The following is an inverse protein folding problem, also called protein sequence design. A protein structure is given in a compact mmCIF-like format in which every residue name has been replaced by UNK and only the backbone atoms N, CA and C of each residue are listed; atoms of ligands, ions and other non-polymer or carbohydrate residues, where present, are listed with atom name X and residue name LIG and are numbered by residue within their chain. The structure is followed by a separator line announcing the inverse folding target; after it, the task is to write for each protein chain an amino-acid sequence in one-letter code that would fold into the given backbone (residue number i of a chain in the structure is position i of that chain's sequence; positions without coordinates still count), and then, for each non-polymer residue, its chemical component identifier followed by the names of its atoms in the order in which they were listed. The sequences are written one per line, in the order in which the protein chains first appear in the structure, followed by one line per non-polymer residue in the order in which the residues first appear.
data_IF_137426884004
#
_entry.id   IF_137426884004
#
_cell.length_a   1.000
_cell.length_b   1.000
_cell.length_c   1.000
_cell.angle_alpha   90.00
_cell.angle_beta   90.00
_cell.angle_gamma   90.00
#
_symmetry.space_group_name_H-M   'P 1'
#
loop_
_entity.id
_entity.type
_entity.pdbx_description
1 polymer ?
#
# COMPACT_ATOMS: atom_id res chain seq x y z
N UNK A 1 3.89 -49.38 -10.09
CA UNK A 1 3.09 -48.31 -10.74
C UNK A 1 3.85 -47.39 -10.34
N UNK A 2 4.26 -46.07 -11.48
CA UNK A 2 5.23 -44.95 -11.47
C UNK A 2 5.43 -44.14 -10.25
N UNK A 3 5.99 -43.76 -9.35
CA UNK A 3 5.87 -42.70 -8.43
C UNK A 3 5.54 -41.68 -9.15
N UNK A 4 4.19 -40.97 -8.66
CA UNK A 4 4.09 -39.39 -9.66
C UNK A 4 5.17 -38.25 -8.84
N UNK A 5 5.83 -37.08 -9.41
CA UNK A 5 6.66 -36.09 -8.88
C UNK A 5 6.42 -35.47 -7.90
N UNK A 6 5.40 -35.24 -6.96
CA UNK A 6 5.36 -35.14 -5.80
C UNK A 6 5.82 -36.19 -4.79
N UNK A 7 4.91 -37.42 -4.42
CA UNK A 7 5.38 -38.37 -4.09
C UNK A 7 7.21 -38.94 -4.06
N UNK A 8 7.64 -38.79 -5.28
CA UNK A 8 9.17 -38.98 -5.22
C UNK A 8 9.89 -37.41 -4.65
N UNK A 9 9.24 -36.66 -4.76
CA UNK A 9 9.67 -34.82 -3.78
C UNK A 9 9.34 -35.28 -2.34
N UNK A 10 8.12 -35.99 -1.66
CA UNK A 10 7.95 -36.12 -0.53
C UNK A 10 9.06 -37.22 0.30
N UNK A 11 9.14 -38.22 -0.11
CA UNK A 11 10.00 -39.26 0.15
C UNK A 11 11.71 -39.08 0.05
N UNK A 12 11.70 -37.57 -0.86
CA UNK A 12 13.35 -37.12 -0.90
C UNK A 12 13.21 -36.19 0.74
N UNK A 13 12.25 -35.69 0.95
CA UNK A 13 12.41 -34.86 2.25
C UNK A 13 12.10 -35.76 3.25
N UNK A 14 11.42 -36.48 3.07
CA UNK A 14 11.31 -37.70 4.57
C UNK A 14 12.71 -38.17 4.97
N UNK A 15 13.15 -38.64 3.35
CA UNK A 15 14.52 -39.08 3.67
C UNK A 15 15.80 -38.32 4.36
N UNK A 16 15.84 -37.07 3.72
CA UNK A 16 16.60 -36.03 4.73
C UNK A 16 16.47 -35.37 5.87
N UNK A 17 14.67 -35.14 5.95
CA UNK A 17 13.50 -35.35 7.90
C UNK A 17 14.64 -36.35 8.47
N UNK A 18 15.11 -37.42 8.68
CA UNK A 18 14.66 -38.76 9.43
C UNK A 18 16.90 -38.27 9.85
N UNK A 19 17.22 -38.26 8.78
CA UNK A 19 18.71 -38.34 9.59
C UNK A 19 19.35 -36.74 10.34
N UNK A 20 18.25 -36.00 9.51
CA UNK A 20 18.40 -34.12 10.52
C UNK A 20 18.28 -34.46 11.71
N UNK A 21 16.97 -35.12 12.11
CA UNK A 21 16.24 -34.95 13.14
C UNK A 21 16.79 -35.96 14.28
N UNK A 22 17.94 -36.98 13.62
CA UNK A 22 18.32 -37.70 14.58
C UNK A 22 19.94 -37.09 15.01
N UNK A 23 20.07 -36.28 14.11
CA UNK A 23 22.40 -35.66 14.20
C UNK A 23 21.45 -34.25 15.38
N UNK A 24 20.23 -34.16 15.80
CA UNK A 24 19.82 -32.82 15.86
C UNK A 24 18.80 -33.20 17.43
N UNK A 25 19.28 -34.20 17.84
CA UNK A 25 18.42 -34.58 18.81
C UNK A 25 16.86 -34.69 19.02
N UNK A 26 15.92 -34.96 18.09
CA UNK A 26 14.48 -35.02 17.50
C UNK A 26 14.24 -36.46 17.50
N UNK A 27 13.49 -36.55 18.32
CA UNK A 27 12.62 -37.75 18.27
C UNK A 27 11.50 -38.22 17.00
N UNK A 28 11.32 -38.19 15.88
CA UNK A 28 10.40 -38.17 14.81
C UNK A 28 9.62 -39.85 14.55
N UNK A 29 8.78 -39.95 14.50
CA UNK A 29 7.92 -40.81 13.50
C UNK A 29 7.17 -40.83 12.23
N UNK A 30 8.25 -40.91 11.26
CA UNK A 30 8.03 -40.51 9.74
C UNK A 30 8.48 -42.06 9.08
N UNK A 31 7.56 -42.33 8.50
CA UNK A 31 7.29 -43.23 6.82
C UNK A 31 7.40 -42.22 5.37
N UNK A 32 7.58 -42.93 4.84
CA UNK A 32 7.77 -42.63 3.06
C UNK A 32 6.28 -41.95 2.51
N UNK A 33 5.36 -42.86 2.88
CA UNK A 33 4.00 -42.21 2.67
C UNK A 33 3.18 -42.09 4.00
N UNK A 34 3.63 -41.22 5.43
CA UNK A 34 2.94 -40.60 5.98
C UNK A 34 2.16 -39.92 5.18
N UNK A 35 1.03 -38.55 5.89
CA UNK A 35 0.41 -37.93 5.40
C UNK A 35 0.99 -36.65 5.19
N UNK A 36 0.90 -36.12 4.60
CA UNK A 36 1.43 -34.75 4.17
C UNK A 36 1.17 -33.58 5.18
N UNK A 37 0.32 -33.72 6.31
CA UNK A 37 0.07 -32.62 7.38
C UNK A 37 1.45 -33.36 8.26
N UNK A 38 1.38 -34.17 8.08
CA UNK A 38 2.30 -34.93 9.41
C UNK A 38 3.69 -34.64 9.09
N UNK A 39 4.13 -34.89 7.93
CA UNK A 39 4.96 -34.18 7.01
C UNK A 39 5.85 -32.83 7.38
N UNK A 40 4.60 -32.20 7.28
CA UNK A 40 4.43 -30.50 7.27
C UNK A 40 5.09 -30.35 8.61
N UNK A 41 4.57 -30.96 10.02
CA UNK A 41 4.44 -30.87 11.57
C UNK A 41 6.47 -31.16 11.42
N UNK A 42 6.62 -32.76 11.16
CA UNK A 42 7.88 -33.04 11.31
C UNK A 42 8.64 -32.02 11.04
N UNK A 43 8.78 -31.22 9.73
CA UNK A 43 9.54 -30.40 8.95
C UNK A 43 9.59 -29.39 10.19
N UNK A 44 8.60 -28.60 10.46
CA UNK A 44 8.45 -27.65 11.57
C UNK A 44 9.31 -27.60 12.83
N UNK A 45 9.10 -28.86 12.87
CA UNK A 45 10.31 -29.55 14.41
C UNK A 45 11.59 -29.53 14.65
N UNK A 46 11.82 -30.09 12.96
CA UNK A 46 13.25 -30.16 12.40
C UNK A 46 14.15 -28.74 12.48
N UNK A 47 13.11 -27.61 11.27
CA UNK A 47 13.26 -26.54 10.72
C UNK A 47 14.00 -25.58 12.37
N UNK A 48 13.57 -25.56 13.17
CA UNK A 48 13.54 -24.81 14.54
C UNK A 48 14.94 -25.02 15.48
N UNK A 49 15.08 -26.58 15.26
CA UNK A 49 16.71 -27.39 15.61
C UNK A 49 17.91 -26.99 14.51
N UNK A 50 17.76 -26.87 13.19
CA UNK A 50 18.78 -26.96 12.20
C UNK A 50 18.68 -25.42 11.69
N UNK A 51 18.36 -24.47 12.21
CA UNK A 51 18.45 -23.14 11.96
C UNK A 51 19.58 -22.28 12.75
N UNK A 52 20.76 -21.68 11.79
CA UNK A 52 21.72 -21.30 12.60
C UNK A 52 21.85 -21.10 13.88
N UNK A 53 21.06 -19.81 14.39
CA UNK A 53 20.70 -18.67 15.05
C UNK A 53 20.14 -20.21 16.52
N UNK A 54 20.20 -21.14 16.39
CA UNK A 54 19.90 -21.93 17.13
C UNK A 54 21.14 -23.55 17.53
N UNK A 55 22.33 -22.90 16.92
CA UNK A 55 23.27 -24.02 17.06
C UNK A 55 22.97 -25.05 16.01
N UNK A 56 22.28 -24.87 15.05
CA UNK A 56 22.51 -25.49 13.86
C UNK A 56 23.28 -25.46 12.23
N UNK A 57 23.69 -26.08 11.53
CA UNK A 57 24.65 -25.95 10.51
C UNK A 57 23.61 -25.27 9.35
N UNK A 58 24.49 -24.06 8.83
CA UNK A 58 24.01 -23.57 8.14
C UNK A 58 23.30 -24.38 6.12
N UNK A 59 24.36 -25.36 6.04
CA UNK A 59 23.91 -26.20 5.37
C UNK A 59 23.23 -27.21 5.46
N UNK A 60 22.89 -27.70 6.82
CA UNK A 60 21.64 -28.05 6.71
C UNK A 60 20.49 -27.74 6.82
N UNK A 61 20.26 -26.54 7.10
CA UNK A 61 19.30 -25.65 6.94
C UNK A 61 19.06 -25.60 5.57
N UNK A 62 19.74 -25.26 4.85
CA UNK A 62 19.78 -24.72 3.07
C UNK A 62 18.77 -26.09 2.22
N UNK A 63 19.83 -26.84 2.65
CA UNK A 63 19.15 -28.40 2.09
C UNK A 63 18.04 -29.13 2.59
N UNK A 64 17.52 -28.60 3.73
CA UNK A 64 16.34 -28.87 4.61
C UNK A 64 14.94 -28.16 3.59
N UNK A 65 15.31 -26.80 3.28
CA UNK A 65 14.33 -25.83 2.76
C UNK A 65 14.25 -26.34 1.13
N UNK A 66 15.53 -26.39 0.75
CA UNK A 66 15.40 -26.46 -0.50
C UNK A 66 14.73 -28.12 -0.91
N UNK A 67 14.44 -29.19 0.11
CA UNK A 67 13.89 -30.07 0.11
C UNK A 67 12.25 -29.67 -0.20
N UNK A 68 12.18 -29.05 1.17
CA UNK A 68 10.75 -28.21 1.09
C UNK A 68 10.21 -27.45 -0.17
N UNK A 69 10.79 -27.00 -0.80
CA UNK A 69 10.62 -26.08 -1.81
C UNK A 69 10.23 -27.43 -2.92
N UNK A 70 11.01 -27.77 -3.25
CA UNK A 70 10.85 -29.05 -4.12
C UNK A 70 9.67 -29.73 -4.19
N UNK A 71 9.39 -30.47 -2.82
CA UNK A 71 8.03 -31.06 -2.57
C UNK A 71 6.80 -30.01 -2.41
N UNK A 72 7.00 -28.70 -2.50
CA UNK A 72 5.66 -27.40 -2.16
C UNK A 72 5.96 -27.55 -3.84
N UNK A 73 6.27 -27.02 -4.91
CA UNK A 73 6.26 -26.94 -6.13
C UNK A 73 5.87 -28.18 -7.01
N UNK A 74 6.36 -29.20 -6.74
CA UNK A 74 5.70 -30.58 -6.84
C UNK A 74 3.71 -30.62 -6.39
N UNK A 75 3.73 -30.29 -5.32
CA UNK A 75 2.59 -30.53 -4.77
C UNK A 75 1.59 -28.82 -5.91
N UNK A 76 1.90 -27.91 -6.10
CA UNK A 76 1.45 -26.60 -7.19
C UNK A 76 1.39 -27.67 -8.17
N UNK A 77 2.27 -27.90 -8.93
CA UNK A 77 2.24 -28.67 -10.04
C UNK A 77 1.38 -29.56 -10.24
N UNK A 78 1.02 -30.40 -9.41
CA UNK A 78 -0.26 -31.58 -9.56
C UNK A 78 -1.52 -30.81 -9.33
N UNK A 79 -1.48 -29.52 -9.15
CA UNK A 79 -2.99 -28.84 -9.02
C UNK A 79 -3.00 -27.94 -9.96
N UNK A 80 -1.70 -27.45 -10.80
CA UNK A 80 -2.09 -26.54 -11.97
C UNK A 80 -2.26 -27.56 -13.46
N UNK A 81 -2.96 -28.66 -13.38
CA UNK A 81 -3.82 -29.42 -14.17
C UNK A 81 -5.41 -29.65 -14.13
N UNK A 82 -5.93 -28.01 -14.24
CA UNK A 82 -7.41 -28.03 -14.84
C UNK A 82 -7.98 -26.87 -14.39
N UNK A 83 -7.97 -25.87 -14.91
CA UNK A 83 -9.27 -25.17 -16.02
C UNK A 83 -9.12 -25.15 -16.67
N UNK A 84 -10.17 -25.20 -17.89
CA UNK A 84 -10.28 -24.81 -19.16
C UNK A 84 -10.27 -23.19 -18.92
N UNK A 85 -9.88 -22.01 -19.82
CA UNK A 85 -10.04 -20.74 -19.87
C UNK A 85 -10.95 -21.11 -20.51
N UNK A 86 -12.44 -20.11 -20.38
CA UNK A 86 -13.75 -19.96 -20.84
C UNK A 86 -13.32 -18.95 -20.90
N UNK A 87 -13.72 -18.79 -22.94
CA UNK A 87 -13.63 -17.37 -23.74
C UNK A 87 -14.42 -16.74 -22.68
N UNK A 88 -14.46 -14.88 -22.84
CA UNK A 88 -15.08 -14.13 -23.00
C UNK A 88 -16.12 -14.07 -23.63
N UNK A 89 -17.49 -13.84 -23.61
CA UNK A 89 -18.41 -13.33 -24.59
C UNK A 89 -19.16 -12.40 -23.78
N UNK A 90 -19.24 -11.03 -24.82
CA UNK A 90 -19.86 -9.99 -24.67
C UNK A 90 -21.43 -10.24 -25.06
N UNK A 91 -22.70 -8.73 -24.72
CA UNK A 91 -23.24 -8.62 -24.03
C UNK A 91 -24.08 -8.53 -25.48
N UNK A 92 -25.65 -9.65 -25.84
CA UNK A 92 -26.49 -9.67 -26.57
C UNK A 92 -27.86 -10.29 -26.05
N UNK A 93 -28.86 -9.55 -26.02
CA UNK A 93 -30.00 -10.08 -26.22
C UNK A 93 -30.74 -11.28 -25.86
N UNK A 94 -32.20 -10.95 -25.11
CA UNK A 94 -33.42 -11.59 -24.99
C UNK A 94 -33.27 -12.93 -25.55
N UNK A 95 -33.47 -14.14 -25.01
CA UNK A 95 -33.85 -15.47 -25.66
C UNK A 95 -34.75 -16.20 -24.74
N UNK A 96 -35.43 -16.47 -25.31
CA UNK A 96 -36.67 -17.35 -24.07
C UNK A 96 -36.03 -18.56 -23.51
N UNK A 97 -36.33 -19.30 -22.60
CA UNK A 97 -35.56 -20.08 -21.53
C UNK A 97 -35.99 -21.45 -22.24
N UNK A 98 -34.56 -22.15 -22.63
CA UNK A 98 -34.73 -23.60 -23.23
C UNK A 98 -34.45 -24.36 -22.21
N UNK A 99 -34.98 -25.63 -21.90
CA UNK A 99 -35.34 -26.12 -20.75
C UNK A 99 -33.96 -27.07 -20.19
N UNK A 100 -32.98 -27.35 -21.26
CA UNK A 100 -31.82 -27.86 -21.46
C UNK A 100 -30.30 -27.37 -20.96
N UNK A 101 -29.97 -26.11 -20.43
CA UNK A 101 -28.52 -26.15 -20.36
C UNK A 101 -28.49 -25.65 -18.46
N UNK A 102 -27.57 -26.90 -17.97
CA UNK A 102 -27.31 -26.54 -16.25
C UNK A 102 -27.00 -24.88 -16.09
N UNK A 103 -28.24 -24.09 -15.54
CA UNK A 103 -27.92 -22.82 -14.83
C UNK A 103 -26.95 -22.99 -14.03
N UNK A 104 -26.76 -21.54 -13.55
CA UNK A 104 -26.17 -20.95 -12.66
C UNK A 104 -26.69 -21.44 -11.34
N UNK A 105 -26.36 -22.70 -10.64
CA UNK A 105 -26.40 -23.13 -9.54
C UNK A 105 -25.38 -22.20 -7.97
N UNK A 106 -26.11 -22.30 -7.13
CA UNK A 106 -25.61 -21.66 -6.04
C UNK A 106 -25.84 -23.15 -4.76
N UNK A 107 -24.22 -23.21 -4.61
CA UNK A 107 -23.99 -24.43 -3.04
C UNK A 107 -23.31 -23.29 -1.88
N UNK A 108 -23.97 -22.68 -1.40
CA UNK A 108 -23.54 -22.25 -0.26
C UNK A 108 -25.29 -21.89 0.94
N UNK A 109 -24.09 -21.65 1.95
CA UNK A 109 -24.30 -21.14 3.40
C UNK A 109 -25.17 -19.84 2.97
N UNK A 110 -24.29 -19.28 2.06
CA UNK A 110 -25.05 -17.81 1.89
C UNK A 110 -24.67 -17.00 0.77
N UNK A 111 -25.60 -16.07 0.71
CA UNK A 111 -25.35 -15.62 -0.86
C UNK A 111 -25.27 -14.17 -1.01
N UNK A 112 -24.44 -13.36 -1.39
CA UNK A 112 -24.61 -11.70 -1.93
C UNK A 112 -24.88 -11.89 -3.62
N UNK A 113 -25.99 -11.10 -3.28
CA UNK A 113 -27.14 -10.90 -4.59
C UNK A 113 -26.83 -9.51 -5.11
N UNK A 114 -26.94 -8.87 -6.00
CA UNK A 114 -26.67 -7.49 -6.87
C UNK A 114 -27.94 -7.75 -8.05
N UNK A 115 -28.59 -6.75 -7.50
CA UNK A 115 -29.94 -6.24 -8.55
C UNK A 115 -29.45 -5.01 -9.40
N UNK A 116 -29.85 -5.13 -10.40
CA UNK A 116 -29.42 -3.31 -11.30
C UNK A 116 -30.68 -2.85 -12.02
N UNK A 117 -30.53 -1.94 -12.18
CA UNK A 117 -31.75 -1.27 -13.15
C UNK A 117 -33.02 -0.63 -12.39
N UNK A 118 -32.89 0.53 -11.28
CA UNK A 118 -33.62 1.10 -10.85
C UNK A 118 -33.29 2.75 -11.12
N UNK A 119 -34.34 3.68 -11.53
CA UNK A 119 -34.20 4.94 -11.94
C UNK A 119 -34.14 5.82 -10.27
N UNK A 120 -33.59 6.34 -10.44
CA UNK A 120 -33.44 7.71 -9.21
C UNK A 120 -34.97 7.81 -8.14
N UNK A 121 -35.77 8.21 -9.12
CA UNK A 121 -37.03 8.69 -9.28
C UNK A 121 -38.09 8.19 -8.64
N UNK A 122 -38.03 6.21 -9.06
CA UNK A 122 -38.77 5.09 -8.35
C UNK A 122 -37.83 4.56 -7.40
N UNK A 123 -36.78 5.37 -6.85
CA UNK A 123 -36.24 4.13 -5.96
C UNK A 123 -37.01 4.20 -4.44
N UNK A 124 -37.33 4.85 -4.35
CA UNK A 124 -38.61 5.07 -2.62
C UNK A 124 -39.11 3.74 -3.06
N UNK A 125 -40.02 3.61 -3.73
CA UNK A 125 -41.28 3.04 -3.87
C UNK A 125 -40.52 1.59 -4.71
N UNK A 126 -39.23 1.37 -5.46
CA UNK A 126 -39.06 0.02 -5.44
C UNK A 126 -38.27 -0.64 -4.08
N UNK A 127 -37.58 0.41 -3.39
CA UNK A 127 -36.76 -0.22 -2.21
C UNK A 127 -38.18 -0.52 -1.61
N UNK A 128 -39.69 -0.22 -1.34
CA UNK A 128 -40.50 -0.66 -0.46
C UNK A 128 -40.87 -2.28 -0.96
N UNK A 129 -41.06 -2.08 -2.29
CA UNK A 129 -41.29 -3.59 -3.44
C UNK A 129 -40.55 -4.34 -2.70
N UNK A 130 -38.65 -3.69 -2.82
CA UNK A 130 -37.94 -5.34 -2.71
C UNK A 130 -38.18 -5.31 -1.20
N UNK A 131 -38.44 -5.00 -0.02
CA UNK A 131 -38.27 -5.03 1.07
C UNK A 131 -39.51 -5.91 1.64
N UNK A 132 -40.66 -5.70 1.09
CA UNK A 132 -41.62 -6.48 0.93
C UNK A 132 -41.24 -8.16 -0.08
N UNK A 133 -40.80 -8.27 -0.92
CA UNK A 133 -40.40 -9.42 -1.85
C UNK A 133 -39.42 -10.11 -0.79
N UNK A 134 -38.41 -9.57 -0.02
CA UNK A 134 -37.73 -10.46 0.96
C UNK A 134 -38.30 -10.68 1.64
N UNK A 135 -39.29 -10.24 2.42
CA UNK A 135 -40.06 -10.23 3.69
C UNK A 135 -40.43 -11.92 3.60
N UNK A 136 -41.45 -11.76 1.95
CA UNK A 136 -42.19 -12.73 2.10
C UNK A 136 -42.25 -14.01 1.37
N UNK A 137 -40.71 -13.82 0.73
CA UNK A 137 -39.59 -14.72 0.47
C UNK A 137 -38.54 -15.73 1.36
N UNK A 138 -38.64 -14.85 2.94
CA UNK A 138 -37.62 -15.33 3.62
C UNK A 138 -37.81 -16.63 4.48
N UNK A 139 -39.28 -17.40 4.20
CA UNK A 139 -39.46 -18.57 4.86
C UNK A 139 -39.20 -19.63 4.07
N UNK A 140 -39.52 -19.22 2.80
CA UNK A 140 -39.43 -20.14 1.46
C UNK A 140 -38.46 -20.09 1.20
N UNK A 141 -36.95 -19.34 1.38
CA UNK A 141 -35.56 -19.58 0.88
C UNK A 141 -34.70 -19.92 2.28
N UNK A 142 -35.95 -19.95 3.43
CA UNK A 142 -35.50 -20.45 4.76
C UNK A 142 -34.13 -19.67 4.90
N UNK A 143 -34.31 -18.66 4.80
CA UNK A 143 -33.10 -17.99 5.61
C UNK A 143 -33.23 -17.65 6.61
N UNK A 144 -31.82 -17.69 7.97
CA UNK A 144 -31.51 -17.41 9.09
C UNK A 144 -31.65 -15.74 9.26
N UNK A 145 -30.34 -15.02 8.77
CA UNK A 145 -30.10 -13.94 8.52
C UNK A 145 -30.15 -13.37 7.15
N UNK A 146 -30.89 -11.97 6.97
CA UNK A 146 -30.22 -10.76 5.98
C UNK A 146 -30.07 -9.56 6.24
N UNK A 147 -29.43 -9.32 5.16
CA UNK A 147 -29.52 -7.58 5.11
C UNK A 147 -29.69 -7.24 3.58
N UNK A 148 -29.79 -5.77 3.34
CA UNK A 148 -30.49 -5.06 2.17
C UNK A 148 -29.87 -3.99 2.22
N UNK A 149 -29.49 -3.81 1.04
CA UNK A 149 -29.28 -1.83 0.76
C UNK A 149 -29.05 -1.44 -0.74
N UNK A 150 -29.69 -0.18 -1.13
CA UNK A 150 -30.17 0.85 -2.41
C UNK A 150 -28.88 1.35 -2.64
N UNK A 151 -28.19 1.67 -3.38
CA UNK A 151 -26.88 2.43 -3.30
C UNK A 151 -27.64 2.68 -4.76
N UNK A 152 -27.08 4.25 -5.19
CA UNK A 152 -26.81 4.85 -6.37
C UNK A 152 -24.99 4.60 -7.05
N UNK A 153 -25.33 4.74 -8.15
CA UNK A 153 -24.14 4.24 -9.13
C UNK A 153 -23.38 5.41 -9.43
N UNK A 154 -22.49 5.82 -9.67
CA UNK A 154 -21.60 6.66 -10.64
C UNK A 154 -22.50 7.60 -11.42
N UNK A 155 -23.54 6.48 -12.14
CA UNK A 155 -24.05 7.04 -13.32
C UNK A 155 -25.48 7.50 -12.90
N UNK A 156 -25.63 7.77 -11.57
CA UNK A 156 -27.04 8.09 -10.96
C UNK A 156 -28.06 7.38 -11.34
N UNK A 157 -28.10 5.83 -11.25
CA UNK A 157 -28.99 4.73 -11.50
C UNK A 157 -28.95 4.08 -9.82
N UNK A 158 -30.02 3.34 -9.80
CA UNK A 158 -29.46 2.57 -7.92
C UNK A 158 -29.91 1.15 -8.61
N UNK A 159 -28.95 0.33 -7.76
CA UNK A 159 -28.88 -1.21 -7.66
C UNK A 159 -28.98 -1.59 -6.12
N UNK A 160 -29.35 -2.95 -6.12
CA UNK A 160 -29.98 -3.22 -4.84
C UNK A 160 -28.84 -4.32 -4.44
N UNK A 161 -28.25 -4.69 -3.54
CA UNK A 161 -27.41 -6.21 -2.62
C UNK A 161 -28.54 -6.04 -1.27
N UNK A 162 -28.77 -7.84 -1.53
CA UNK A 162 -29.05 -8.52 -0.79
C UNK A 162 -27.85 -9.36 -0.15
N UNK A 163 -27.64 -9.28 0.85
CA UNK A 163 -26.87 -10.62 1.94
C UNK A 163 -27.75 -11.93 2.81
N UNK A 164 -27.80 -12.76 2.10
CA UNK A 164 -28.64 -13.93 2.86
C UNK A 164 -27.69 -14.71 3.03
N UNK A 165 -27.96 -15.22 4.49
CA UNK A 165 -27.44 -16.41 4.92
C UNK A 165 -28.81 -17.56 5.42
N UNK A 166 -28.44 -18.40 4.38
CA UNK A 166 -29.38 -19.37 4.97
C UNK A 166 -29.07 -20.62 6.27
N UNK A 167 -30.45 -21.05 6.81
CA UNK A 167 -30.09 -22.41 7.96
C UNK A 167 -29.13 -22.74 7.64
N UNK A 168 -29.03 -23.75 6.41
CA UNK A 168 -27.95 -24.59 6.07
C UNK A 168 -27.73 -24.32 4.84
N UNK A 169 -26.66 -24.93 4.08
CA UNK A 169 -26.06 -24.90 2.84
C UNK A 169 -27.30 -25.35 1.51
N UNK A 170 -27.29 -24.53 0.45
CA UNK A 170 -28.66 -24.89 -0.36
C UNK A 170 -27.66 -24.73 -1.57
N UNK A 171 -28.74 -25.49 -2.09
CA UNK A 171 -28.19 -25.97 -3.55
C UNK A 171 -29.12 -25.66 -4.83
N UNK A 172 -29.51 -24.18 -5.37
CA UNK A 172 -30.78 -23.94 -5.82
C UNK A 172 -29.92 -22.97 -7.05
N UNK A 173 -30.95 -23.11 -8.37
CA UNK A 173 -30.82 -21.58 -9.27
C UNK A 173 -30.80 -20.72 -8.61
N UNK A 174 -30.33 -19.53 -9.52
CA UNK A 174 -30.18 -18.30 -9.64
C UNK A 174 -31.76 -17.54 -10.00
N UNK A 175 -33.01 -18.23 -10.82
CA UNK A 175 -33.99 -17.96 -10.95
C UNK A 175 -34.69 -18.31 -9.63
N UNK A 176 -34.15 -18.75 -8.81
CA UNK A 176 -35.30 -18.61 -7.38
C UNK A 176 -35.46 -16.98 -6.35
N UNK A 177 -34.78 -16.34 -7.33
CA UNK A 177 -34.04 -14.76 -6.69
C UNK A 177 -34.41 -13.67 -7.88
N UNK A 178 -35.59 -14.06 -8.60
CA UNK A 178 -35.77 -13.23 -9.59
C UNK A 178 -36.84 -11.90 -8.95
N UNK A 179 -36.39 -10.74 -8.48
CA UNK A 179 -37.03 -9.34 -8.09
C UNK A 179 -37.43 -9.05 -9.24
N UNK A 180 -39.16 -8.53 -9.93
CA UNK A 180 -39.79 -8.10 -10.85
C UNK A 180 -39.03 -8.33 -11.92
N UNK A 181 -38.77 -9.60 -12.40
CA UNK A 181 -38.45 -9.72 -13.62
C UNK A 181 -36.82 -9.82 -13.95
N UNK A 182 -36.41 -9.34 -13.20
CA UNK A 182 -34.60 -8.61 -12.95
C UNK A 182 -34.07 -9.91 -12.01
N UNK A 183 -33.25 -10.30 -13.10
CA UNK A 183 -32.19 -11.80 -12.43
C UNK A 183 -31.25 -10.93 -11.50
N UNK A 184 -30.56 -11.42 -10.46
CA UNK A 184 -29.28 -10.73 -9.76
C UNK A 184 -28.19 -11.68 -10.16
N UNK A 185 -27.07 -10.43 -10.01
CA UNK A 185 -26.06 -11.70 -9.98
C UNK A 185 -25.36 -11.73 -8.96
N UNK A 186 -25.39 -13.45 -8.88
CA UNK A 186 -24.92 -14.07 -7.45
C UNK A 186 -23.71 -14.64 -7.35
N UNK A 187 -22.64 -13.78 -6.37
CA UNK A 187 -21.47 -14.56 -6.38
C UNK A 187 -21.56 -15.12 -4.20
N UNK A 188 -20.57 -15.80 -4.37
CA UNK A 188 -19.96 -16.59 -3.23
C UNK A 188 -19.66 -14.95 -1.97
N UNK A 189 -19.87 -14.84 -1.17
CA UNK A 189 -19.85 -14.12 -0.48
C UNK A 189 -17.88 -14.05 0.21
N UNK A 190 -17.09 -13.75 -1.53
CA UNK A 190 -15.74 -14.13 -1.06
C UNK A 190 -15.04 -12.53 -1.26
N UNK A 191 -15.94 -11.49 -0.23
CA UNK A 191 -15.52 -10.13 -0.09
C UNK A 191 -13.93 -10.03 0.14
N UNK A 192 -13.00 -9.36 -0.87
CA UNK A 192 -11.97 -9.57 -0.79
C UNK A 192 -10.96 -10.48 -1.10
N UNK A 193 -11.48 -11.56 -2.32
CA UNK A 193 -10.63 -12.32 -2.77
C UNK A 193 -10.00 -13.51 -2.16
N UNK A 194 -10.22 -13.19 -0.37
CA UNK A 194 -9.73 -14.29 0.46
C UNK A 194 -10.21 -15.43 0.17
N UNK A 195 -11.51 -15.56 -0.20
CA UNK A 195 -11.70 -17.23 -0.11
C UNK A 195 -12.81 -17.13 0.70
N UNK A 196 -14.09 -18.03 1.00
CA UNK A 196 -14.14 -18.15 1.85
C UNK A 196 -13.70 -18.85 2.87
N UNK A 197 -13.14 -18.35 4.18
CA UNK A 197 -12.76 -19.66 4.98
C UNK A 197 -13.17 -20.15 5.90
N UNK A 198 -12.82 -21.72 5.08
CA UNK A 198 -13.71 -22.89 5.73
C UNK A 198 -13.48 -23.24 7.41
N UNK A 199 -12.47 -22.44 8.04
CA UNK A 199 -12.13 -22.24 9.58
C UNK A 199 -12.97 -21.42 10.09
N UNK A 200 -13.43 -20.30 9.23
CA UNK A 200 -14.13 -19.28 9.85
C UNK A 200 -15.37 -18.38 8.74
N UNK A 201 -15.84 -19.83 8.68
CA UNK A 201 -17.41 -19.19 7.51
C UNK A 201 -18.37 -18.25 8.53
N UNK A 202 -18.41 -18.19 9.06
CA UNK A 202 -19.70 -17.12 9.92
C UNK A 202 -18.80 -15.68 9.57
N UNK A 203 -17.25 -15.17 10.24
CA UNK A 203 -16.79 -13.76 9.52
C UNK A 203 -16.75 -13.65 8.13
N UNK A 204 -17.20 -14.53 7.09
CA UNK A 204 -17.17 -13.86 6.19
C UNK A 204 -18.43 -13.22 5.55
N UNK A 205 -19.09 -13.98 6.06
CA UNK A 205 -20.88 -14.06 6.27
C UNK A 205 -20.90 -12.28 6.80
N UNK A 206 -20.56 -12.46 8.03
CA UNK A 206 -20.41 -10.97 8.70
C UNK A 206 -20.50 -9.90 8.05
N UNK A 207 -19.21 -10.21 7.11
CA UNK A 207 -18.64 -9.37 6.53
C UNK A 207 -19.39 -8.91 5.33
N UNK A 208 -20.05 -9.72 4.54
CA UNK A 208 -20.56 -9.45 3.54
C UNK A 208 -22.61 -9.10 4.09
N UNK A 209 -22.63 -9.12 5.63
CA UNK A 209 -23.96 -8.76 6.13
C UNK A 209 -23.47 -7.46 6.28
N UNK A 210 -22.40 -6.80 6.91
CA UNK A 210 -21.82 -5.77 7.12
C UNK A 210 -21.42 -4.57 5.86
N UNK A 211 -20.93 -4.93 4.96
CA UNK A 211 -20.99 -4.25 3.66
C UNK A 211 -22.54 -4.06 3.23
N UNK A 212 -23.79 -4.90 3.04
CA UNK A 212 -24.99 -4.04 2.60
C UNK A 212 -25.08 -3.54 3.88
N UNK A 213 -25.17 -3.48 4.96
CA UNK A 213 -26.01 -2.67 6.39
C UNK A 213 -25.10 -1.40 6.50
N UNK A 214 -24.05 -1.40 6.19
CA UNK A 214 -22.89 0.02 6.31
C UNK A 214 -24.12 0.80 5.48
N UNK A 215 -23.96 2.51 6.27
CA UNK A 215 -23.89 3.37 5.67
C UNK A 215 -23.21 3.67 4.69
N UNK A 216 -22.59 3.58 3.83
CA UNK A 216 -21.64 3.93 2.75
C UNK A 216 -22.24 5.07 1.60
N UNK A 217 -20.70 5.28 0.84
CA UNK A 217 -20.84 6.37 0.10
C UNK A 217 -21.68 5.67 -1.00
N UNK A 218 -22.58 6.35 -1.74
CA UNK A 218 -23.72 5.57 -2.14
C UNK A 218 -25.00 5.47 -1.94
N UNK A 219 -25.20 5.03 -0.62
CA UNK A 219 -25.89 4.39 0.26
C UNK A 219 -27.43 5.54 0.21
N UNK A 220 -28.77 5.06 -0.49
CA UNK A 220 -30.13 5.47 -0.99
C UNK A 220 -30.73 6.29 0.33
N UNK A 221 -31.12 7.16 0.44
CA UNK A 221 -31.69 7.70 1.18
C UNK A 221 -33.27 7.98 1.29
N UNK A 222 -33.91 7.31 1.97
CA UNK A 222 -35.92 7.98 1.44
C UNK A 222 -35.54 9.42 2.13
N UNK A 223 -37.49 9.99 1.56
CA UNK A 223 -37.34 11.56 1.46
C UNK A 223 -37.76 11.81 3.16
N UNK A 224 -37.71 11.08 3.82
CA UNK A 224 -37.75 11.03 5.68
C UNK A 224 -36.40 10.97 6.01
N UNK A 225 -34.93 11.12 5.53
CA UNK A 225 -33.87 10.97 5.21
C UNK A 225 -33.23 9.65 6.33
N UNK A 226 -34.19 8.46 6.01
CA UNK A 226 -34.01 7.11 6.75
C UNK A 226 -33.05 6.52 5.24
N UNK A 227 -31.94 5.91 5.66
CA UNK A 227 -31.44 4.89 4.69
C UNK A 227 -32.50 4.38 4.07
N UNK A 228 -32.16 3.63 3.43
CA UNK A 228 -32.51 2.55 2.09
C UNK A 228 -31.59 1.29 2.78
N UNK A 229 -31.58 0.91 3.99
CA UNK A 229 -31.18 -0.59 4.56
C UNK A 229 -32.20 -0.86 5.43
N UNK A 230 -32.07 -2.11 5.26
CA UNK A 230 -33.58 -3.30 6.04
C UNK A 230 -32.37 -4.48 6.26
N UNK A 231 -32.63 -5.00 7.15
CA UNK A 231 -31.79 -6.50 7.74
C UNK A 231 -32.96 -6.77 8.88
N UNK A 232 -32.46 -8.39 9.44
CA UNK A 232 -33.32 -9.06 10.38
C UNK A 232 -31.53 -9.52 11.32
N UNK A 233 -30.83 -8.59 11.17
CA UNK A 233 -29.11 -9.48 11.39
C UNK A 233 -28.72 -7.10 11.42
N UNK A 234 -27.66 -7.20 12.60
CA UNK A 234 -26.91 -6.18 12.51
C UNK A 234 -25.22 -6.88 12.82
N UNK A 235 -24.88 -6.73 12.11
CA UNK A 235 -23.30 -7.29 12.20
C UNK A 235 -22.41 -6.67 13.26
N UNK A 236 -21.86 -7.04 14.18
CA UNK A 236 -21.21 -6.65 15.43
C UNK A 236 -19.89 -6.41 14.78
N UNK A 237 -19.34 -6.10 13.81
CA UNK A 237 -17.78 -5.53 13.64
C UNK A 237 -17.33 -4.89 12.56
N UNK A 238 -17.30 -3.83 12.61
CA UNK A 238 -17.25 -2.78 11.19
C UNK A 238 -15.45 -2.22 11.08
N UNK A 239 -14.40 -3.57 10.71
CA UNK A 239 -13.66 -3.31 10.62
C UNK A 239 -13.30 -3.90 9.08
N UNK A 240 -13.55 -2.83 7.89
CA UNK A 240 -12.35 -3.00 6.87
C UNK A 240 -13.03 -2.04 5.80
N UNK A 241 -11.90 -0.90 5.56
CA UNK A 241 -11.71 -0.19 4.42
C UNK A 241 -12.93 0.69 4.07
N UNK A 242 -12.16 2.00 3.83
CA UNK A 242 -12.31 3.55 3.60
C UNK A 242 -14.07 3.41 2.70
N UNK A 243 -15.11 3.06 3.34
CA UNK A 243 -16.16 2.93 2.94
C UNK A 243 -16.96 3.63 3.23
N UNK A 244 -16.48 4.28 4.92
CA UNK A 244 -17.43 5.28 5.98
C UNK A 244 -16.39 6.65 5.60
N UNK A 245 -17.08 7.54 6.20
CA UNK A 245 -16.24 8.83 6.50
C UNK A 245 -15.68 8.85 7.61
N UNK A 246 -14.61 9.51 8.27
CA UNK A 246 -13.81 9.35 9.69
C UNK A 246 -15.25 9.51 10.79
N UNK A 247 -16.02 10.49 10.35
CA UNK A 247 -16.87 10.32 11.45
C UNK A 247 -18.04 9.61 11.96
N UNK A 248 -18.28 8.94 10.81
CA UNK A 248 -19.12 7.79 10.94
C UNK A 248 -18.21 5.92 11.69
N UNK A 249 -17.21 6.08 10.85
CA UNK A 249 -16.83 5.16 11.52
C UNK A 249 -16.13 5.05 12.87
N UNK A 250 -15.81 6.65 13.64
CA UNK A 250 -16.01 6.86 14.58
C UNK A 250 -17.16 6.74 15.90
N UNK A 251 -18.13 6.81 15.51
CA UNK A 251 -19.44 6.19 15.44
C UNK A 251 -20.00 4.77 16.04
N UNK A 252 -19.36 4.10 14.43
CA UNK A 252 -19.27 2.40 15.12
C UNK A 252 -18.39 2.32 15.96
N UNK A 253 -17.43 2.64 15.89
CA UNK A 253 -16.20 2.02 16.52
C UNK A 253 -16.08 2.26 18.36
N UNK A 254 -16.75 3.25 18.83
CA UNK A 254 -17.70 3.14 19.94
C UNK A 254 -18.52 2.25 20.20
N UNK A 255 -19.72 1.87 19.00
CA UNK A 255 -20.92 0.95 19.41
C UNK A 255 -20.33 -0.38 19.53
N UNK A 256 -19.03 -0.83 18.68
CA UNK A 256 -18.46 -2.09 18.99
C UNK A 256 -17.57 -2.60 20.33
N UNK A 257 -17.80 -1.89 21.25
CA UNK A 257 -17.02 -1.86 22.74
C UNK A 257 -15.77 -2.65 22.47
N UNK A 258 -15.42 -3.35 21.83
CA UNK A 258 -14.04 -3.94 21.69
C UNK A 258 -12.93 -3.47 20.68
N UNK A 259 -11.92 -3.70 21.18
CA UNK A 259 -11.10 -2.78 20.53
C UNK A 259 -10.86 -1.48 20.01
N UNK A 260 -11.68 -0.98 20.89
CA UNK A 260 -11.76 0.69 20.39
C UNK A 260 -10.27 1.28 20.39
N UNK A 261 -9.63 1.30 21.16
CA UNK A 261 -8.04 1.78 21.37
C UNK A 261 -7.07 1.67 20.11
N UNK A 262 -7.00 0.64 19.99
CA UNK A 262 -6.55 -0.07 19.16
C UNK A 262 -7.00 0.39 17.29
N UNK A 263 -8.33 0.32 17.14
CA UNK A 263 -9.01 1.14 16.01
C UNK A 263 -9.13 2.75 16.16
N UNK A 264 -9.08 2.89 17.39
CA UNK A 264 -8.63 4.52 17.29
C UNK A 264 -7.58 5.17 16.38
N UNK A 265 -6.77 4.38 17.35
CA UNK A 265 -5.26 4.69 16.32
C UNK A 265 -4.80 4.72 15.12
N UNK A 266 -5.91 3.83 14.36
CA UNK A 266 -5.85 3.75 13.26
C UNK A 266 -6.68 4.83 12.30
N UNK A 267 -7.89 5.19 13.27
CA UNK A 267 -8.48 6.44 12.64
C UNK A 267 -7.74 7.78 12.70
N UNK A 268 -7.06 7.74 13.86
CA UNK A 268 -6.43 8.97 13.72
C UNK A 268 -5.39 9.15 13.46
N UNK A 269 -4.79 8.10 12.96
CA UNK A 269 -3.58 8.16 11.47
C UNK A 269 -4.04 8.37 10.24
N UNK A 270 -5.08 7.92 10.27
CA UNK A 270 -5.96 8.40 8.64
C UNK A 270 -6.28 9.87 8.78
N UNK A 271 -6.64 10.76 9.98
CA UNK A 271 -7.29 11.94 9.81
C UNK A 271 -5.69 12.96 10.05
N UNK A 272 -5.01 12.72 10.16
CA UNK A 272 -3.32 12.70 10.72
C UNK A 272 -2.97 13.20 8.71
N UNK A 273 -3.20 12.05 7.89
CA UNK A 273 -2.87 12.06 6.83
C UNK A 273 -3.70 12.51 5.97
N UNK A 274 -5.25 12.67 6.25
CA UNK A 274 -5.89 13.30 5.63
C UNK A 274 -5.73 14.87 5.92
N UNK A 275 -5.39 15.34 6.83
CA UNK A 275 -5.08 16.71 7.59
C UNK A 275 -3.86 17.19 6.56
N UNK A 276 -2.98 16.60 6.54
CA UNK A 276 -1.37 16.62 5.91
C UNK A 276 -1.80 16.71 4.37
N UNK A 277 -3.02 16.42 3.60
CA UNK A 277 -3.09 16.11 2.06
C UNK A 277 -3.56 17.59 2.01
N UNK A 278 -4.63 18.19 2.75
CA UNK A 278 -5.42 19.46 2.63
C UNK A 278 -4.40 20.84 2.97
N UNK A 279 -3.53 20.94 3.59
CA UNK A 279 -2.23 21.50 4.60
C UNK A 279 -1.42 21.54 3.28
N UNK A 280 -1.03 20.14 2.21
CA UNK A 280 -0.59 20.31 1.38
C UNK A 280 -0.96 20.93 0.08
N UNK A 281 -2.49 20.73 -0.39
CA UNK A 281 -3.13 21.61 -1.41
C UNK A 281 -3.11 23.05 -0.92
N UNK A 282 -3.10 23.47 0.60
CA UNK A 282 -2.82 25.03 0.92
C UNK A 282 -1.84 25.67 0.07
N UNK A 283 -0.85 25.14 1.15
CA UNK A 283 0.84 25.08 0.81
C UNK A 283 0.88 25.43 -0.91
N UNK A 284 0.70 24.62 -2.00
CA UNK A 284 0.65 24.42 -3.24
C UNK A 284 0.03 25.69 -4.12
N UNK A 285 -1.68 26.33 -3.58
CA UNK A 285 -2.46 27.23 -3.66
C UNK A 285 -2.06 28.48 -3.66
N UNK A 286 -1.33 28.54 -2.51
CA UNK A 286 -0.70 29.49 -1.73
C UNK A 286 1.24 30.05 -2.78
N UNK A 287 1.73 29.34 -3.08
CA UNK A 287 2.93 28.75 -3.49
C UNK A 287 2.56 29.67 -4.93
N UNK A 288 1.72 28.86 -5.85
CA UNK A 288 0.76 29.62 -6.76
C UNK A 288 1.15 30.75 -7.23
N UNK A 289 -0.28 31.30 -6.31
CA UNK A 289 -0.44 32.30 -5.42
C UNK A 289 0.98 33.61 -5.76
N UNK A 290 1.69 33.30 -4.98
CA UNK A 290 2.61 34.44 -4.75
C UNK A 290 3.62 33.91 -5.99
N UNK A 291 3.54 32.87 -6.61
CA UNK A 291 5.05 32.70 -7.48
C UNK A 291 4.04 33.98 -9.18
N UNK A 292 2.92 34.02 -8.99
CA UNK A 292 2.21 34.55 -10.14
C UNK A 292 1.97 35.89 -9.75
N UNK A 293 2.55 36.29 -8.80
CA UNK A 293 2.48 38.10 -8.80
C UNK A 293 4.09 38.41 -8.89
N UNK A 294 4.15 39.56 -10.08
CA UNK A 294 5.05 39.79 -10.35
C UNK A 294 6.34 40.67 -9.78
N UNK A 295 4.93 41.58 -8.85
CA UNK A 295 5.63 42.43 -8.07
C UNK A 295 6.53 41.74 -6.66
N UNK A 296 6.45 40.70 -6.52
CA UNK A 296 6.68 39.96 -5.26
C UNK A 296 7.74 38.60 -5.62
N UNK A 297 7.91 37.91 -6.82
CA UNK A 297 8.20 37.21 -7.67
C UNK A 297 8.81 37.46 -9.12
N UNK A 298 9.78 37.78 -9.32
CA UNK A 298 10.96 37.72 -10.73
C UNK A 298 11.62 36.47 -10.90
N UNK A 299 11.15 36.28 -11.89
CA UNK A 299 11.85 34.97 -12.62
C UNK A 299 13.31 35.50 -12.57
N UNK A 300 14.26 34.28 -12.02
CA UNK A 300 15.62 34.49 -11.88
C UNK A 300 16.54 34.43 -12.93
N UNK A 301 17.32 35.21 -12.93
CA UNK A 301 18.41 35.32 -14.48
C UNK A 301 18.91 34.00 -14.66
N UNK A 302 19.42 33.77 -16.02
CA UNK A 302 20.00 32.22 -16.16
C UNK A 302 21.49 32.64 -15.50
N UNK A 303 22.41 31.71 -15.17
CA UNK A 303 23.74 31.70 -14.26
C UNK A 303 24.56 30.71 -14.98
N UNK A 304 25.36 31.26 -16.14
CA UNK A 304 26.10 30.55 -16.55
C UNK A 304 26.99 29.16 -16.44
N UNK A 305 27.50 29.24 -15.10
CA UNK A 305 27.86 28.72 -13.85
C UNK A 305 27.05 27.65 -13.46
N UNK A 306 25.91 28.00 -12.75
CA UNK A 306 24.82 26.97 -12.77
C UNK A 306 24.62 25.42 -13.32
N UNK A 307 24.36 26.31 -15.01
CA UNK A 307 24.01 26.02 -16.05
C UNK A 307 25.19 24.70 -16.53
N UNK A 308 26.44 25.34 -16.62
CA UNK A 308 27.26 24.19 -16.53
C UNK A 308 27.60 23.03 -15.61
N UNK A 309 27.50 23.47 -14.42
CA UNK A 309 27.32 22.48 -13.16
C UNK A 309 26.66 21.58 -13.88
N UNK A 310 25.20 21.76 -13.85
CA UNK A 310 24.01 20.92 -13.80
C UNK A 310 24.31 20.44 -14.84
N UNK A 311 24.83 20.49 -16.08
CA UNK A 311 25.44 19.89 -16.95
C UNK A 311 26.35 18.40 -16.76
N UNK A 312 26.94 18.87 -15.63
CA UNK A 312 28.11 17.59 -15.49
C UNK A 312 27.66 16.25 -15.22
N UNK A 313 26.05 16.56 -14.34
CA UNK A 313 25.23 15.40 -13.93
C UNK A 313 24.49 14.28 -15.35
N UNK A 314 25.38 14.88 -16.40
CA UNK A 314 24.58 14.08 -17.37
C UNK A 314 25.94 13.39 -17.64
N UNK A 315 27.15 13.62 -16.92
CA UNK A 315 28.01 12.31 -17.38
C UNK A 315 28.39 11.54 -16.52
N UNK A 316 28.69 10.69 -16.86
CA UNK A 316 28.99 9.60 -15.53
C UNK A 316 30.87 10.21 -15.41
N UNK A 317 30.75 10.44 -13.53
CA UNK A 317 31.80 10.82 -12.96
C UNK A 317 31.56 10.18 -11.80
N UNK A 318 33.36 9.91 -10.99
CA UNK A 318 33.84 9.22 -9.81
C UNK A 318 33.04 10.18 -8.91
N UNK A 319 32.66 11.39 -8.72
CA UNK A 319 32.63 12.28 -7.73
C UNK A 319 32.17 13.60 -8.42
N UNK A 320 30.60 14.02 -8.33
CA UNK A 320 29.97 14.78 -8.79
C UNK A 320 30.35 16.20 -7.83
N UNK A 321 30.88 17.70 -8.54
CA UNK A 321 30.49 18.33 -7.66
C UNK A 321 29.29 19.21 -7.03
N UNK A 322 29.38 19.61 -5.52
CA UNK A 322 28.32 20.29 -4.98
C UNK A 322 28.11 21.55 -5.54
N UNK A 323 27.05 22.95 -5.79
CA UNK A 323 27.48 24.21 -6.05
C UNK A 323 26.97 24.74 -4.26
N UNK A 324 27.88 25.86 -4.49
CA UNK A 324 27.82 26.40 -3.06
C UNK A 324 27.33 27.87 -3.40
N UNK A 325 26.31 28.22 -3.08
CA UNK A 325 25.97 29.55 -2.78
C UNK A 325 25.95 30.58 -1.83
N UNK A 326 26.98 31.64 -2.25
CA UNK A 326 27.05 32.59 -1.26
C UNK A 326 26.46 34.15 -1.06
N UNK A 327 25.96 34.61 -0.41
CA UNK A 327 25.19 36.06 -0.77
C UNK A 327 24.53 36.46 0.89
N UNK A 328 24.35 37.98 0.78
CA UNK A 328 23.91 38.08 1.66
C UNK A 328 22.16 37.41 2.17
N UNK A 329 21.87 38.22 3.49
CA UNK A 329 20.61 37.74 4.23
C UNK A 329 19.43 38.32 2.51
N UNK A 330 18.11 37.85 2.77
CA UNK A 330 17.19 38.04 2.16
C UNK A 330 17.51 38.39 0.66
N UNK A 331 18.59 37.91 -0.44
CA UNK A 331 18.67 38.31 -1.58
C UNK A 331 18.09 37.05 -2.35
N UNK A 332 17.24 36.21 -1.64
CA UNK A 332 16.46 35.36 -2.71
C UNK A 332 17.44 34.07 -3.12
N UNK A 333 18.75 33.88 -2.82
CA UNK A 333 19.54 32.48 -2.97
C UNK A 333 18.91 31.37 -2.58
N UNK A 334 17.92 31.30 -1.97
CA UNK A 334 17.21 30.05 -1.66
C UNK A 334 16.40 29.37 -2.31
N UNK A 335 15.17 30.88 -2.88
CA UNK A 335 14.39 30.51 -4.03
C UNK A 335 15.36 30.32 -5.43
N UNK A 336 16.01 31.08 -5.61
CA UNK A 336 16.98 30.89 -6.82
C UNK A 336 17.70 29.18 -6.96
N UNK A 337 18.29 28.79 -5.98
CA UNK A 337 19.01 26.88 -5.73
C UNK A 337 17.35 26.73 -5.89
N UNK A 338 16.37 26.69 -5.52
CA UNK A 338 15.06 25.75 -5.59
C UNK A 338 14.76 25.82 -6.79
N UNK A 339 14.95 27.05 -7.90
CA UNK A 339 14.68 27.05 -8.86
C UNK A 339 14.86 26.74 -10.28
N UNK A 340 16.40 25.47 -9.65
CA UNK A 340 17.36 24.62 -10.66
C UNK A 340 16.67 23.61 -10.82
N UNK A 341 15.61 23.33 -9.66
CA UNK A 341 14.90 21.69 -9.87
C UNK A 341 13.62 21.84 -9.66
N UNK A 342 13.00 20.95 -10.32
CA UNK A 342 11.05 20.91 -10.18
C UNK A 342 10.68 20.40 -9.11
N UNK A 343 11.30 19.05 -8.52
CA UNK A 343 11.19 18.49 -7.13
C UNK A 343 11.86 18.48 -6.39
N UNK A 344 12.71 19.83 -5.77
CA UNK A 344 14.03 19.99 -5.06
C UNK A 344 13.63 19.50 -3.59
N UNK A 345 14.11 18.40 -2.43
CA UNK A 345 14.35 18.27 -1.76
C UNK A 345 14.97 19.42 -0.72
N UNK A 346 14.13 19.94 0.10
CA UNK A 346 15.21 21.18 1.07
C UNK A 346 14.99 20.78 2.36
N UNK A 347 16.23 21.05 2.29
CA UNK A 347 16.99 20.10 4.34
C UNK A 347 17.20 21.73 4.93
N UNK A 348 16.55 21.76 6.22
CA UNK A 348 17.25 23.04 6.59
C UNK A 348 18.08 22.48 7.59
N UNK A 349 19.35 23.29 7.59
CA UNK A 349 20.80 22.79 8.17
C UNK A 349 20.75 24.12 9.59
N UNK A 350 21.13 25.33 9.01
CA UNK A 350 20.81 25.90 10.14
C UNK A 350 22.47 26.25 10.86
N UNK A 351 22.66 25.70 12.27
CA UNK A 351 23.71 25.43 12.80
C UNK A 351 23.87 23.79 13.40
N UNK A 352 22.92 22.88 12.41
CA UNK A 352 23.13 21.48 13.21
C UNK A 352 24.65 21.04 12.62
N UNK A 353 25.04 20.45 13.55
CA UNK A 353 26.22 19.15 13.41
C UNK A 353 25.81 18.10 12.26
N UNK A 354 24.96 17.47 12.30
CA UNK A 354 24.15 16.42 11.80
C UNK A 354 23.29 16.86 10.87
N UNK A 355 23.20 15.97 9.70
CA UNK A 355 22.49 15.79 8.59
C UNK A 355 20.54 16.03 8.93
N UNK A 356 19.68 16.77 8.58
CA UNK A 356 18.57 16.76 9.05
C UNK A 356 17.94 15.48 8.77
N UNK A 357 16.91 15.44 10.11
CA UNK A 357 15.74 14.06 9.93
C UNK A 357 15.17 13.97 8.64
N UNK A 358 15.00 15.57 8.13
CA UNK A 358 14.08 15.07 6.65
C UNK A 358 14.96 14.96 5.57
N UNK A 359 15.85 14.47 5.59
CA UNK A 359 16.86 13.46 4.12
C UNK A 359 15.91 12.11 4.57
N UNK A 360 15.65 11.40 5.79
CA UNK A 360 14.82 10.62 5.29
C UNK A 360 13.62 10.54 4.39
N UNK A 361 13.09 11.92 4.01
CA UNK A 361 12.06 11.23 2.88
C UNK A 361 12.78 11.48 1.35
N UNK A 362 13.95 11.64 1.25
CA UNK A 362 14.75 11.79 -0.01
C UNK A 362 14.22 10.69 -0.35
N UNK A 363 14.01 10.92 -1.89
CA UNK A 363 13.76 9.27 -2.79
C UNK A 363 13.78 10.27 -3.99
N UNK A 364 15.06 9.52 -4.49
CA UNK A 364 15.67 9.76 -5.98
C UNK A 364 14.37 9.59 -7.30
N UNK A 365 13.37 8.77 -7.14
CA UNK A 365 12.46 8.68 -8.16
C UNK A 365 11.23 9.82 -8.60
N UNK A 366 11.61 10.83 -7.23
CA UNK A 366 10.68 11.92 -7.16
C UNK A 366 11.34 13.47 -6.81
N UNK A 367 12.23 12.91 -6.60
CA UNK A 367 13.45 14.56 -6.15
C UNK A 367 14.79 14.70 -7.06
N UNK A 368 14.34 15.51 -7.57
CA UNK A 368 15.85 16.21 -8.70
C UNK A 368 16.95 16.17 -8.60
N UNK A 369 17.01 17.08 -7.34
CA UNK A 369 17.91 17.51 -6.52
C UNK A 369 17.93 18.05 -5.04
N UNK A 370 19.24 18.34 -4.41
CA UNK A 370 18.83 18.09 -2.64
C UNK A 370 19.32 20.20 -2.56
N UNK A 371 18.82 20.87 -1.51
CA UNK A 371 19.11 21.97 -1.27
C UNK A 371 19.50 22.58 0.26
N UNK A 372 20.21 22.05 0.23
CA UNK A 372 20.70 22.57 1.85
C UNK A 372 20.55 23.62 2.19
N UNK A 373 19.65 24.57 3.22
CA UNK A 373 19.42 25.68 3.42
C UNK A 373 19.16 26.33 4.85
N UNK A 374 19.84 27.06 5.75
CA UNK A 374 21.08 28.37 5.38
C UNK A 374 21.94 27.34 5.95
N UNK A 375 23.13 27.06 5.44
CA UNK A 375 24.30 26.10 6.31
C UNK A 375 24.91 27.62 7.03
N UNK A 376 25.17 27.25 8.48
CA UNK A 376 25.84 28.41 9.04
C UNK A 376 27.12 27.71 9.31
N UNK A 377 27.88 26.75 9.47
CA UNK A 377 28.98 26.71 9.71
C UNK A 377 29.52 25.74 8.35
N UNK A 378 30.76 26.02 7.70
CA UNK A 378 31.22 25.31 6.38
C UNK A 378 31.81 24.08 6.70
N UNK A 379 32.19 23.85 8.05
CA UNK A 379 32.46 22.73 8.74
C UNK A 379 31.47 21.47 8.66
N UNK A 380 29.99 21.78 8.38
CA UNK A 380 29.11 20.72 8.20
C UNK A 380 29.31 20.19 7.30
N UNK A 381 29.65 20.82 5.85
CA UNK A 381 30.38 20.38 4.45
C UNK A 381 31.43 19.22 4.71
N UNK A 382 32.72 20.13 5.16
CA UNK A 382 34.14 19.17 5.56
C UNK A 382 33.57 17.47 6.07
N UNK A 383 33.07 17.92 7.27
CA UNK A 383 32.80 16.69 8.11
C UNK A 383 31.78 15.51 6.98
N UNK A 384 30.96 16.00 5.98
CA UNK A 384 29.98 15.36 5.48
C UNK A 384 30.51 15.30 4.44
N UNK A 385 30.82 15.47 3.43
CA UNK A 385 31.91 15.59 2.21
C UNK A 385 31.58 14.11 1.57
N UNK A 386 31.69 13.01 1.71
CA UNK A 386 31.48 11.89 1.53
C UNK A 386 29.73 11.91 1.11
N UNK A 387 29.29 12.19 1.94
CA UNK A 387 27.48 12.24 1.86
C UNK A 387 26.72 12.74 1.12
N UNK A 388 27.79 14.65 1.24
CA UNK A 388 27.24 15.06 -0.17
C UNK A 388 28.07 14.52 -1.80
N UNK A 389 28.64 13.89 -2.06
CA UNK A 389 29.21 13.50 -3.21
C UNK A 389 28.66 12.43 -3.34
N UNK A 390 28.34 11.43 -2.16
CA UNK A 390 28.03 10.05 -2.96
C UNK A 390 29.02 9.21 -2.98
N UNK A 391 28.82 8.24 -3.54
CA UNK A 391 29.23 6.57 -3.89
C UNK A 391 28.35 5.99 -5.39
N UNK A 392 29.10 5.78 -6.05
CA UNK A 392 28.50 5.13 -6.66
C UNK A 392 27.89 3.70 -6.64
N UNK A 393 28.82 2.90 -5.64
CA UNK A 393 28.51 1.51 -5.66
C UNK A 393 28.33 1.46 -4.14
N UNK A 394 28.08 2.42 -3.06
CA UNK A 394 27.51 2.40 -1.83
C UNK A 394 25.93 3.34 -1.80
N UNK A 395 25.35 2.75 -1.09
CA UNK A 395 24.10 3.48 -0.18
C UNK A 395 25.04 4.20 0.79
N UNK A 396 25.07 5.87 0.74
CA UNK A 396 25.83 7.27 2.47
C UNK A 396 24.56 6.19 3.56
N UNK A 397 25.53 6.20 4.57
CA UNK A 397 25.14 6.11 5.68
C UNK A 397 24.31 7.85 6.74
N UNK A 398 23.69 7.84 6.74
CA UNK A 398 23.05 9.47 7.48
C UNK A 398 23.05 9.55 9.17
N UNK A 399 22.29 8.31 10.06
CA UNK A 399 22.72 8.10 11.48
C UNK A 399 22.92 6.35 11.60
N UNK A 400 23.44 6.75 12.73
CA UNK A 400 23.23 5.52 13.47
C UNK A 400 23.52 5.71 14.96
N UNK A 401 22.43 4.87 15.25
CA UNK A 401 22.41 5.05 17.03
C UNK A 401 23.36 3.73 17.58
N UNK A 402 23.35 3.92 18.61
CA UNK A 402 24.21 3.06 19.56
C UNK A 402 22.73 2.05 19.43
N UNK A 403 23.36 0.20 18.46
CA UNK A 403 22.22 -0.80 18.91
C UNK A 403 21.62 -1.07 17.14
N UNK A 404 21.94 0.05 16.34
CA UNK A 404 22.04 -0.03 14.97
C UNK A 404 20.13 0.11 14.67
N UNK A 405 19.02 0.70 15.17
CA UNK A 405 17.76 0.30 14.89
C UNK A 405 17.31 1.82 14.41
N UNK A 406 17.88 2.80 14.83
CA UNK A 406 17.58 4.15 13.99
C UNK A 406 18.88 4.34 13.04
N UNK A 407 19.01 3.20 12.40
CA UNK A 407 19.72 3.58 11.22
C UNK A 407 19.41 3.74 10.06
N UNK A 408 19.42 4.99 8.70
CA UNK A 408 18.80 5.04 7.49
C UNK A 408 20.73 5.60 6.35
N UNK A 409 20.05 4.62 5.29
CA UNK A 409 20.98 4.93 4.00
C UNK A 409 19.99 5.61 2.90
N UNK A 410 20.96 6.40 2.17
CA UNK A 410 20.46 6.49 1.19
C UNK A 410 21.32 6.65 -0.46
N UNK A 411 20.84 6.41 -1.58
CA UNK A 411 21.49 6.48 -2.63
C UNK A 411 21.87 7.46 -3.55
N UNK A 412 23.31 8.55 -3.45
CA UNK A 412 23.43 9.99 -3.87
C UNK A 412 23.97 10.11 -5.07
N UNK A 413 24.66 8.91 -5.42
CA UNK A 413 25.89 8.81 -7.04
C UNK A 413 24.51 9.82 -8.24
N UNK A 414 25.21 10.30 -8.24
CA UNK A 414 24.98 11.72 -9.24
C UNK A 414 23.87 12.60 -9.12
N UNK A 415 23.43 11.97 -7.63
CA UNK A 415 22.29 13.64 -7.27
C UNK A 415 22.97 15.28 -6.74
N UNK A 416 22.28 16.16 -7.89
CA UNK A 416 22.82 17.63 -7.37
C UNK A 416 22.38 18.08 -6.43
N UNK A 417 23.91 18.66 -5.22
CA UNK A 417 23.39 19.26 -4.64
C UNK A 417 23.69 20.62 -4.57
N UNK A 418 22.67 21.31 -4.09
CA UNK A 418 23.04 22.67 -3.82
C UNK A 418 22.96 23.52 -2.53
N UNK A 419 23.84 24.41 -2.21
CA UNK A 419 23.97 24.77 -0.44
C UNK A 419 24.16 26.05 -0.74
N UNK A 420 23.22 26.96 -0.23
CA UNK A 420 23.02 28.10 0.45
C UNK A 420 24.02 28.46 1.84
N UNK A 421 24.12 29.38 1.64
CA UNK A 421 25.15 30.26 2.75
C UNK A 421 25.71 31.52 2.85
N UNK A 422 25.10 32.21 3.64
CA UNK A 422 25.72 33.72 4.16
C UNK A 422 26.84 34.21 4.56
N UNK A 423 27.02 35.43 4.13
CA UNK A 423 28.53 35.87 4.36
C UNK A 423 28.75 36.08 5.98
N UNK A 424 28.18 35.72 6.70
CA UNK A 424 28.10 35.26 8.36
C UNK A 424 28.26 33.62 8.69
N UNK A 425 28.39 33.07 7.62
CA UNK A 425 28.62 31.66 8.29
C UNK A 425 30.06 32.31 8.37
N UNK A 426 29.98 30.75 9.50
CA UNK A 426 31.25 30.44 10.08
C UNK A 426 32.05 29.80 9.16
N UNK A 427 33.29 29.73 9.18
CA UNK A 427 34.36 28.60 8.75
C UNK A 427 34.53 29.21 7.17
N UNK A 428 34.23 30.51 7.07
CA UNK A 428 34.29 31.11 5.49
C UNK A 428 35.39 30.36 4.59
N UNK A 429 36.68 31.01 5.19
CA UNK A 429 37.85 30.35 4.86
C UNK A 429 38.54 29.32 4.56
N UNK A 430 37.57 28.05 4.62
CA UNK A 430 37.93 27.08 4.13
C UNK A 430 37.66 26.55 2.60
N UNK A 431 36.95 27.79 2.26
CA UNK A 431 36.90 27.89 0.72
C UNK A 431 38.21 28.35 -0.22
N UNK A 432 39.05 28.71 0.75
CA UNK A 432 40.26 29.12 0.40
C UNK A 432 41.36 28.06 0.77
N UNK A 433 41.16 27.58 2.23
CA UNK A 433 42.03 26.77 3.00
C UNK A 433 41.91 24.60 2.62
N UNK A 434 40.44 24.67 3.20
CA UNK A 434 40.41 23.36 2.95
C UNK A 434 40.70 22.68 2.26
N UNK A 435 41.31 21.57 2.13
CA UNK A 435 41.71 21.07 0.71
C UNK A 435 40.24 20.43 -0.45
N UNK A 436 39.30 20.05 0.56
CA UNK A 436 38.17 19.68 -0.43
C UNK A 436 36.95 20.69 -0.96
N UNK A 437 37.03 21.51 -0.07
CA UNK A 437 36.11 22.95 -0.08
C UNK A 437 36.95 24.25 -1.10
N UNK A 438 38.61 23.90 -1.37
CA UNK A 438 39.23 24.95 -1.85
C UNK A 438 39.54 24.49 -3.23
N UNK A 439 39.00 23.23 -3.67
CA UNK A 439 39.29 22.15 -5.05
C UNK A 439 37.72 22.68 -6.22
N UNK A 440 38.30 23.80 -6.98
CA UNK A 440 37.21 23.78 -8.21
C UNK A 440 36.86 22.55 -8.56
N UNK A 441 37.13 21.26 -8.28
CA UNK A 441 36.41 20.10 -8.72
C UNK A 441 35.70 19.43 -7.94
N UNK A 442 35.58 19.98 -6.60
CA UNK A 442 34.80 19.27 -5.83
C UNK A 442 33.29 20.50 -5.75
N UNK A 443 33.74 21.22 -5.88
CA UNK A 443 32.28 22.48 -5.90
C UNK A 443 32.69 23.42 -6.80
N UNK A 444 31.43 24.21 -6.90
CA UNK A 444 31.34 25.25 -7.81
C UNK A 444 30.89 26.16 -6.65
N UNK A 445 31.48 27.54 -6.58
CA UNK A 445 31.12 28.74 -5.92
C UNK A 445 30.29 29.83 -6.79
N UNK A 446 29.15 30.35 -6.38
CA UNK A 446 28.68 31.31 -6.77
C UNK A 446 28.50 32.45 -5.96
N UNK A 447 28.31 33.51 -6.30
CA UNK A 447 28.65 34.84 -5.72
C UNK A 447 26.97 35.63 -6.00
N UNK A 448 26.76 35.96 -4.94
CA UNK A 448 25.05 36.65 -4.99
C UNK A 448 24.96 37.93 -3.81
N UNK A 449 24.97 39.07 -4.82
CA UNK A 449 23.86 39.62 -6.08
C UNK A 449 24.70 39.56 -7.32
N UNK A 450 25.89 39.18 -7.41
CA UNK A 450 26.62 39.60 -8.89
C UNK A 450 25.79 38.71 -9.98
N UNK A 451 25.26 37.78 -9.66
CA UNK A 451 24.15 37.39 -10.74
C UNK A 451 23.07 37.53 -11.10
N UNK A 452 22.42 38.51 -10.41
CA UNK A 452 21.23 39.72 -10.59
C UNK A 452 21.54 40.79 -11.38
N UNK A 453 22.68 41.01 -11.35
CA UNK A 453 23.30 42.41 -11.92
C UNK A 453 23.81 41.91 -13.31
N UNK A 454 23.09 41.65 -14.14
CA UNK A 454 23.62 41.16 -15.77
C UNK A 454 23.02 42.57 -15.93
N UNK A 455 24.05 43.72 -16.70
CA UNK A 455 23.06 44.31 -17.68
C UNK A 455 23.90 44.03 -18.91
#
# INVERSE_FOLDING_TARGET
MALTVKQRAKRALVTLLLPLASAYGLHISLTRDSADDDVRKAFRKVAVKVHPDKGGAAADAQRLNAARDAWTAAAAKAKAKGRPVRPCNQPGAGVAVDSGTEGFRIRSESVLLTYQSWLADDAPAAWQRFCAFIAASTTAWRVKHWAATMEQNATGSCHMHIMVQFTAAQDCGCGRFIFEGVRPNCSPNAYLNEGVCRKKVQQSIDRGMFYVWADKVGTVRLGTGDLCVAANYEPCWTKKQRKLTSQKYEEYLFLTRDGVLARKRNLDAVREHEAGLAEAGIIEANSKRIRANPALYQPFPRVPAADAWLATFREDRLRYPVLIVLGPSQTGKTEWAKSLFKRPLELKVGSLEVFPEAMRSFDRTWHDGIVLDDVRDLNFLAEHQDKLQGKYDARVEFATTPGGTCAYSKYLFAVPVVVTINNSTRNLDFLLTHDWLSCERNRVLIRFPDVLRQD
#
